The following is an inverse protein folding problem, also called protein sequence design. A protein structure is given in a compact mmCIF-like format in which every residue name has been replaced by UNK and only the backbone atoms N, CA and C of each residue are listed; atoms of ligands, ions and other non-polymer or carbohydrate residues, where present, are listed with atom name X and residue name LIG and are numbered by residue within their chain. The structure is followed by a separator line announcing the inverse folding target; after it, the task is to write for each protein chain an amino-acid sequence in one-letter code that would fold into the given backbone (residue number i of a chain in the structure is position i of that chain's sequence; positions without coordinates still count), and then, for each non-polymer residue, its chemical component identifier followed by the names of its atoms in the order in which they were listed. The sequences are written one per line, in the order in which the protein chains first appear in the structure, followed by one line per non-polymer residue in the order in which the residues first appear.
data_IF_121792516794
#
_entry.id   IF_121792516794
#
_cell.length_a   1.000
_cell.length_b   1.000
_cell.length_c   1.000
_cell.angle_alpha   90.00
_cell.angle_beta   90.00
_cell.angle_gamma   90.00
#
_symmetry.space_group_name_H-M   'P 1'
#
loop_
_entity.id
_entity.type
_entity.pdbx_description
1 polymer ?
#
# COMPACT_ATOMS: atom_id res chain seq x y z
N UNK A 1 7.58 5.16 16.39
CA UNK A 1 7.27 6.01 15.80
C UNK A 1 6.22 5.74 14.88
N UNK A 2 5.29 7.05 15.30
CA UNK A 2 3.76 7.20 15.03
C UNK A 2 3.82 7.59 12.84
N UNK A 3 3.28 6.45 12.79
CA UNK A 3 3.69 6.75 11.10
C UNK A 3 1.62 7.28 10.42
N UNK A 4 1.16 8.20 10.19
CA UNK A 4 -0.16 8.19 9.71
C UNK A 4 -0.16 8.06 8.54
N UNK A 5 -0.62 6.93 8.01
CA UNK A 5 -1.14 6.66 6.63
C UNK A 5 -2.97 6.45 6.17
N UNK A 6 -2.98 6.98 5.12
CA UNK A 6 -4.30 7.10 4.73
C UNK A 6 -4.46 6.88 3.02
N UNK A 7 -5.37 6.09 3.37
CA UNK A 7 -5.78 5.36 1.66
C UNK A 7 -6.71 6.24 1.63
N UNK A 8 -6.49 6.63 0.03
CA UNK A 8 -7.55 6.94 -0.81
C UNK A 8 -8.87 6.31 -1.06
N UNK A 9 -10.09 6.83 -1.28
CA UNK A 9 -10.89 5.46 -1.74
C UNK A 9 -10.39 5.13 -2.77
N UNK A 10 -11.45 3.95 -2.93
CA UNK A 10 -11.42 3.01 -4.00
C UNK A 10 -12.13 3.61 -5.62
N UNK A 11 -11.88 3.43 -6.78
CA UNK A 11 -11.84 3.82 -7.93
C UNK A 11 -12.90 2.52 -8.21
N UNK A 12 -12.55 1.46 -8.36
CA UNK A 12 -13.02 0.23 -8.67
C UNK A 12 -13.34 -1.27 -7.55
N UNK A 13 -14.66 -1.70 -7.87
CA UNK A 13 -14.73 -2.60 -7.01
C UNK A 13 -14.49 -3.78 -7.37
N UNK A 14 -12.72 -4.93 -6.62
CA UNK A 14 -12.33 -5.77 -7.13
C UNK A 14 -12.01 -6.84 -6.14
N UNK A 15 -11.40 -7.80 -6.63
CA UNK A 15 -11.27 -9.03 -5.48
C UNK A 15 -9.56 -9.31 -4.90
N UNK A 16 -8.97 -8.28 -5.21
CA UNK A 16 -7.63 -8.24 -4.11
C UNK A 16 -7.58 -8.38 -2.46
N UNK A 17 -7.12 -9.24 -2.52
CA UNK A 17 -6.81 -9.61 -1.17
C UNK A 17 -5.60 -9.08 -0.36
N UNK A 18 -4.64 -9.15 -1.30
CA UNK A 18 -3.24 -8.32 -0.34
C UNK A 18 -2.41 -9.24 0.50
N UNK A 19 -2.51 -10.62 0.29
CA UNK A 19 -2.22 -11.86 0.64
C UNK A 19 -1.10 -12.23 0.64
N UNK A 20 -0.31 -11.53 -0.51
CA UNK A 20 0.86 -12.13 -0.69
C UNK A 20 2.11 -11.49 0.22
N UNK A 21 3.60 -11.75 -0.35
CA UNK A 21 4.44 -11.45 0.35
C UNK A 21 4.53 -10.09 -0.49
N UNK A 22 5.07 -9.13 0.77
CA UNK A 22 5.47 -7.02 0.88
C UNK A 22 6.46 -6.84 0.34
N UNK A 23 6.52 -6.33 -0.58
CA UNK A 23 7.72 -5.78 -0.99
C UNK A 23 7.57 -4.15 -1.29
N UNK A 24 9.06 -3.43 -1.60
CA UNK A 24 9.30 -2.12 -1.43
C UNK A 24 10.22 -2.13 -2.47
N UNK A 25 9.94 -0.94 -3.39
CA UNK A 25 11.01 -0.65 -4.03
C UNK A 25 12.37 -0.23 -3.82
N UNK A 26 12.93 0.28 -5.11
CA UNK A 26 14.51 1.09 -4.33
C UNK A 26 13.92 2.22 -4.00
N UNK A 27 13.26 3.00 -4.71
CA UNK A 27 13.17 4.47 -4.77
C UNK A 27 11.99 4.76 -3.76
N UNK A 28 10.94 3.68 -3.12
CA UNK A 28 10.18 3.70 -2.18
C UNK A 28 11.07 3.57 -0.70
N UNK A 29 12.01 2.92 -0.72
CA UNK A 29 13.35 2.28 0.55
C UNK A 29 13.95 4.25 0.54
N UNK A 30 14.44 4.28 -0.78
CA UNK A 30 14.85 5.82 -0.19
C UNK A 30 14.50 7.31 -0.30
N UNK A 31 13.40 6.92 -0.39
CA UNK A 31 12.15 8.10 0.18
C UNK A 31 12.16 8.07 1.33
N UNK A 32 11.01 7.07 2.00
CA UNK A 32 11.31 6.86 3.16
C UNK A 32 12.49 6.43 4.18
N UNK A 33 13.48 5.83 3.59
CA UNK A 33 14.50 5.61 4.56
C UNK A 33 14.20 4.61 6.01
N UNK A 34 14.33 4.57 7.38
CA UNK A 34 14.10 4.01 8.23
C UNK A 34 13.01 4.02 8.68
N UNK A 35 11.69 4.98 8.12
CA UNK A 35 10.25 4.69 8.36
C UNK A 35 9.83 3.64 7.24
N UNK A 36 10.49 3.30 6.42
CA UNK A 36 9.67 2.38 4.95
C UNK A 36 8.92 1.19 5.58
N UNK A 37 9.53 0.63 6.79
CA UNK A 37 9.18 -0.83 7.29
C UNK A 37 8.41 -0.40 7.90
N UNK A 38 8.06 0.87 8.85
CA UNK A 38 6.96 1.39 9.60
C UNK A 38 5.70 1.32 8.67
N UNK A 39 6.06 2.18 7.40
CA UNK A 39 4.62 2.69 6.74
C UNK A 39 4.29 1.37 5.44
N UNK A 40 4.99 0.58 5.38
CA UNK A 40 4.52 -0.62 4.63
C UNK A 40 3.65 -1.47 5.67
N UNK A 41 3.58 -1.81 6.79
CA UNK A 41 3.28 -2.38 7.53
C UNK A 41 1.97 -1.59 7.81
N UNK A 42 1.96 -0.38 8.00
CA UNK A 42 0.76 0.32 8.50
C UNK A 42 -0.23 0.23 7.38
N UNK A 43 0.15 0.36 6.42
CA UNK A 43 -0.66 0.52 4.83
C UNK A 43 -1.49 -0.26 4.63
N UNK A 44 -0.20 -2.29 5.17
CA UNK A 44 -1.01 -3.36 4.62
C UNK A 44 -2.40 -3.31 5.85
N UNK A 45 -2.24 -2.86 6.76
CA UNK A 45 -2.97 -3.25 8.16
C UNK A 45 -3.97 -2.39 7.48
N UNK A 46 -4.30 -1.24 7.02
CA UNK A 46 -5.39 -0.62 6.55
C UNK A 46 -6.14 -1.16 5.81
N UNK A 47 -5.21 -1.85 4.19
CA UNK A 47 -5.70 -2.56 3.61
C UNK A 47 -6.68 -3.52 3.68
N UNK A 48 -6.13 -4.35 5.04
CA UNK A 48 -6.70 -5.34 5.46
C UNK A 48 -7.96 -5.37 5.85
N UNK A 49 -8.17 -4.18 6.89
CA UNK A 49 -9.57 -3.98 7.03
C UNK A 49 -10.22 -3.40 6.13
N UNK A 50 -9.72 -2.73 5.40
CA UNK A 50 -10.64 -2.36 3.89
C UNK A 50 -11.25 -3.84 3.30
N UNK A 51 -10.10 -4.78 2.99
CA UNK A 51 -10.88 -6.13 2.23
C UNK A 51 -11.43 -7.01 3.15
N UNK A 52 -11.06 -6.93 4.41
CA UNK A 52 -12.41 -7.69 5.60
C UNK A 52 -13.47 -6.61 5.59
N UNK A 53 -13.81 -5.38 5.76
CA UNK A 53 -14.88 -4.96 5.19
C UNK A 53 -15.71 -4.94 4.03
N UNK A 54 -15.09 -4.85 2.96
CA UNK A 54 -15.80 -5.03 1.79
C UNK A 54 -15.75 -6.54 0.46
N UNK A 55 -14.99 -7.70 1.84
CA UNK A 55 -14.56 -9.05 0.87
C UNK A 55 -13.39 -8.34 0.30
N UNK A 56 -12.82 -8.13 -0.73
CA UNK A 56 -11.90 -7.73 -1.17
C UNK A 56 -11.29 -6.05 -1.54
N UNK A 57 -10.43 -5.99 -2.72
CA UNK A 57 -10.02 -4.04 -2.61
C UNK A 57 -9.78 -4.21 -4.28
N UNK A 58 -10.10 -2.79 -4.30
CA UNK A 58 -8.95 -2.56 -5.80
C UNK A 58 -7.59 -2.99 -5.74
N UNK A 59 -7.16 -4.09 -7.05
CA UNK A 59 -5.80 -4.48 -6.72
C UNK A 59 -4.75 -3.01 -6.43
N UNK A 60 -4.89 -1.74 -6.97
CA UNK A 60 -4.17 -0.81 -7.30
C UNK A 60 -4.96 -0.19 -5.78
N UNK A 61 -3.89 0.41 -4.85
CA UNK A 61 -4.60 1.24 -3.64
C UNK A 61 -3.54 2.27 -3.52
N UNK A 62 -4.07 3.34 -3.58
CA UNK A 62 -3.63 4.82 -3.40
C UNK A 62 -3.30 5.27 -1.50
N UNK A 63 -1.84 5.98 -1.21
CA UNK A 63 -1.92 5.65 0.04
C UNK A 63 -1.30 7.03 -0.28
N UNK A 64 -0.63 7.89 1.40
CA UNK A 64 -0.52 9.10 1.61
C UNK A 64 -0.13 8.87 2.58
N UNK A 65 1.31 9.23 3.25
CA UNK A 65 2.09 9.46 3.99
C UNK A 65 2.90 11.16 4.28
N UNK A 66 2.40 11.47 5.33
CA UNK A 66 3.46 13.14 5.47
C UNK A 66 3.55 13.92 4.08
N UNK A 67 2.17 13.57 3.56
CA UNK A 67 2.38 14.38 2.46
C UNK A 67 2.70 13.79 1.36
N UNK A 68 3.15 12.48 1.03
CA UNK A 68 3.58 12.27 0.37
C UNK A 68 2.93 11.04 -0.47
N UNK A 69 2.70 10.97 -1.92
CA UNK A 69 2.06 9.37 -2.39
C UNK A 69 2.76 8.44 -2.36
N UNK A 70 2.02 7.18 -2.45
CA UNK A 70 2.83 6.30 -3.07
C UNK A 70 1.50 5.14 -3.24
N UNK A 71 1.95 4.49 -4.23
CA UNK A 71 0.47 2.80 -4.37
C UNK A 71 0.89 1.68 -3.52
N UNK A 72 0.50 0.80 -4.03
CA UNK A 72 0.36 -0.65 -3.22
C UNK A 72 -0.48 -1.07 -3.95
N UNK A 73 0.30 -2.10 -4.99
CA UNK A 73 -0.32 -2.87 -6.01
C UNK A 73 -0.45 -4.83 -5.46
N UNK A 74 -1.67 -5.27 -5.66
CA UNK A 74 -1.42 -6.52 -5.51
C UNK A 74 -1.42 -7.00 -7.22
N UNK A 75 -0.45 -8.12 -7.60
CA UNK A 75 -0.60 -8.60 -8.57
C UNK A 75 -1.00 -10.34 -8.95
N UNK A 76 -1.93 -10.48 -7.78
CA UNK A 76 -2.00 -11.83 -7.61
C UNK A 76 -0.94 -12.86 -6.97
N UNK A 77 0.66 -11.94 -7.22
CA UNK A 77 1.75 -12.91 -6.21
C UNK A 77 2.06 -12.18 -5.03
N UNK A 78 2.37 -11.17 -5.72
CA UNK A 78 2.97 -10.35 -4.55
C UNK A 78 2.31 -9.00 -4.65
N UNK A 79 2.37 -8.04 -3.16
CA UNK A 79 2.28 -7.22 -2.68
C UNK A 79 3.53 -6.07 -2.92
N UNK A 80 3.48 -5.07 -3.43
CA UNK A 80 4.63 -3.93 -3.89
C UNK A 80 3.87 -2.57 -3.42
N UNK A 81 4.69 -2.16 -2.81
CA UNK A 81 4.37 -0.56 -2.54
C UNK A 81 5.84 0.33 -3.16
N UNK A 82 5.10 1.03 -4.03
CA UNK A 82 6.28 2.18 -4.66
C UNK A 82 5.64 3.46 -4.39
N UNK A 83 6.51 4.34 -5.49
CA UNK A 83 6.51 5.53 -5.82
C UNK A 83 5.37 5.75 -7.18
N UNK A 84 4.79 6.73 -7.78
CA UNK A 84 3.70 6.78 -8.44
C UNK A 84 4.93 6.82 -9.73
N UNK A 85 5.85 7.61 -9.82
CA UNK A 85 7.05 7.87 -10.62
C UNK A 85 7.85 6.88 -11.24
N UNK A 86 7.55 5.86 -10.18
CA UNK A 86 8.14 3.73 -10.02
C UNK A 86 7.20 2.95 -11.34
N UNK A 87 5.93 3.16 -11.66
CA UNK A 87 5.20 2.37 -12.52
C UNK A 87 5.34 3.35 -13.75
#
# INVERSE_FOLDING_TARGET
MNVNVQLQPQEESTHAQFSGPVYTTSGFQQKFGNKTFAIAVKTMIRIGERVKSKGGADYLQVAWVDGEKFWVIDDGINVTCLLPEEY
#
